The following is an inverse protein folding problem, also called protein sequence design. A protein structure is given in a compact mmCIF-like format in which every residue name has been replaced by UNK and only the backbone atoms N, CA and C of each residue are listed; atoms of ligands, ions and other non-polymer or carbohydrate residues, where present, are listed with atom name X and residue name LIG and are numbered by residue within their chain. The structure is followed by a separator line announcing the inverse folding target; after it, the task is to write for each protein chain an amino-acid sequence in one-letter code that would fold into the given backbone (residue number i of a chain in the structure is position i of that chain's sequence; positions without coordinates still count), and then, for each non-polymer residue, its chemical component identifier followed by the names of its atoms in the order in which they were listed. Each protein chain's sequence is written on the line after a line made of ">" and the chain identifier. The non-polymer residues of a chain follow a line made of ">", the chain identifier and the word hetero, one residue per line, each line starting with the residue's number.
data_IF_206678473241
#
_entry.id   IF_206678473241
#
_cell.length_a   1.000
_cell.length_b   1.000
_cell.length_c   1.000
_cell.angle_alpha   90.00
_cell.angle_beta   90.00
_cell.angle_gamma   90.00
#
_symmetry.space_group_name_H-M   'P 1'
#
loop_
_entity.id
_entity.type
_entity.pdbx_description
1 polymer ?
#
# COMPACT_ATOMS: atom_id res chain seq x y z
N UNK A 1 73.87 73.41 0.82
CA UNK A 1 73.99 72.37 2.66
C UNK A 1 72.53 72.28 3.04
N UNK A 2 72.18 74.09 3.54
CA UNK A 2 70.51 73.79 4.01
C UNK A 2 68.95 73.31 3.21
N UNK A 3 69.24 73.45 1.85
CA UNK A 3 68.25 72.95 0.84
C UNK A 3 68.76 71.63 1.05
N UNK A 4 69.57 70.85 0.84
CA UNK A 4 70.01 69.58 0.80
C UNK A 4 69.29 68.35 2.02
N UNK A 5 69.71 69.00 3.40
CA UNK A 5 69.13 68.68 4.31
C UNK A 5 66.86 68.49 4.38
N UNK A 6 66.37 69.76 3.91
CA UNK A 6 65.35 69.76 4.04
C UNK A 6 64.71 68.83 2.89
N UNK A 7 65.87 68.57 1.64
CA UNK A 7 65.19 67.67 0.87
C UNK A 7 64.83 66.14 1.46
N UNK A 8 66.24 66.05 1.91
CA UNK A 8 66.52 64.58 2.55
C UNK A 8 65.39 64.14 3.97
N UNK A 9 65.35 65.35 4.53
CA UNK A 9 63.70 65.21 5.89
C UNK A 9 62.72 65.13 5.01
N UNK A 10 62.70 65.68 3.69
CA UNK A 10 60.88 65.06 3.13
C UNK A 10 61.09 63.72 2.43
N UNK A 11 61.86 63.69 2.03
CA UNK A 11 62.54 62.50 1.17
C UNK A 11 62.43 60.93 2.95
N UNK A 12 62.74 61.27 3.66
CA UNK A 12 62.73 60.66 4.74
C UNK A 12 61.33 60.35 5.39
N UNK A 13 60.84 61.32 5.67
CA UNK A 13 58.91 62.11 6.04
C UNK A 13 58.13 61.06 5.05
N UNK A 14 58.25 61.64 3.80
CA UNK A 14 57.57 60.46 2.41
C UNK A 14 57.92 59.10 2.72
N UNK A 15 58.81 58.91 2.71
CA UNK A 15 59.19 57.46 2.91
C UNK A 15 58.68 56.39 3.93
N UNK A 16 58.24 56.98 5.18
CA UNK A 16 58.11 56.50 6.26
C UNK A 16 56.31 56.79 6.35
N UNK A 17 56.14 57.69 5.73
CA UNK A 17 54.24 57.41 5.41
C UNK A 17 54.27 56.25 4.39
N UNK A 18 54.69 56.39 3.35
CA UNK A 18 54.48 55.04 2.31
C UNK A 18 54.51 53.69 3.32
N UNK A 19 55.60 53.45 4.02
CA UNK A 19 55.73 52.14 4.95
C UNK A 19 54.90 51.73 5.84
N UNK A 20 54.14 53.15 6.47
CA UNK A 20 52.92 53.11 7.06
C UNK A 20 51.92 52.83 6.57
N UNK A 21 51.57 53.61 4.92
CA UNK A 21 50.43 52.94 4.18
C UNK A 21 50.39 51.69 3.88
N UNK A 22 51.54 51.55 3.52
CA UNK A 22 52.00 49.39 3.40
C UNK A 22 51.57 48.84 4.37
N UNK A 23 51.94 49.13 5.15
CA UNK A 23 51.66 47.99 6.40
C UNK A 23 50.34 47.86 6.64
N UNK A 24 49.43 49.23 7.35
CA UNK A 24 47.84 49.39 7.22
C UNK A 24 47.26 48.34 6.01
N UNK A 25 47.29 48.93 5.09
CA UNK A 25 46.83 47.95 3.85
C UNK A 25 47.32 46.93 4.05
N UNK A 26 48.62 46.22 4.29
CA UNK A 26 48.61 44.75 4.54
C UNK A 26 47.72 43.85 5.39
N UNK A 27 47.58 44.74 6.60
CA UNK A 27 47.24 44.55 7.62
C UNK A 27 45.36 44.28 7.42
N UNK A 28 44.91 45.06 6.98
CA UNK A 28 43.93 45.22 6.50
C UNK A 28 43.47 44.22 5.17
N UNK A 29 44.28 44.17 4.13
CA UNK A 29 44.34 42.73 3.16
C UNK A 29 44.29 41.35 4.35
N UNK A 30 44.96 41.13 5.14
CA UNK A 30 44.90 40.04 5.68
C UNK A 30 43.87 40.21 6.62
N UNK A 31 43.21 40.91 7.21
CA UNK A 31 42.08 41.30 8.04
C UNK A 31 40.39 40.53 6.95
N UNK A 32 39.95 41.10 5.82
CA UNK A 32 39.15 40.93 4.57
C UNK A 32 40.19 39.42 4.17
N UNK A 33 41.07 38.88 3.74
CA UNK A 33 40.77 37.46 3.42
C UNK A 33 40.57 36.87 4.73
N UNK A 34 40.97 37.03 6.13
CA UNK A 34 40.86 35.96 7.31
C UNK A 34 39.09 36.03 7.69
N UNK A 35 38.13 37.13 7.37
CA UNK A 35 36.55 37.30 7.40
C UNK A 35 36.39 36.58 6.23
N UNK A 36 36.87 36.46 5.11
CA UNK A 36 36.08 35.89 4.00
C UNK A 36 36.49 34.29 4.34
N UNK A 37 37.34 34.00 4.32
CA UNK A 37 37.58 32.44 4.34
C UNK A 37 36.92 32.04 5.87
N UNK A 38 36.60 32.80 7.26
CA UNK A 38 36.03 32.39 7.88
C UNK A 38 34.66 32.27 7.69
N UNK A 39 33.87 32.88 6.91
CA UNK A 39 32.22 33.05 6.23
C UNK A 39 32.24 31.57 5.53
N UNK A 40 33.91 31.59 4.46
CA UNK A 40 33.49 30.22 3.56
C UNK A 40 33.63 28.92 4.20
N UNK A 41 33.94 28.97 5.28
CA UNK A 41 34.28 27.54 6.34
C UNK A 41 32.58 27.70 6.99
N UNK A 42 32.33 28.80 7.07
CA UNK A 42 30.98 28.50 8.22
C UNK A 42 30.03 27.98 7.07
N UNK A 43 30.05 29.08 6.49
CA UNK A 43 28.95 28.28 4.55
C UNK A 43 29.33 27.09 4.38
N UNK A 44 30.07 26.43 4.78
CA UNK A 44 30.97 25.00 3.88
C UNK A 44 30.49 24.33 5.04
N UNK A 45 30.26 24.18 6.53
CA UNK A 45 30.22 23.67 7.71
C UNK A 45 28.61 23.35 7.24
N UNK A 46 27.88 24.68 7.19
CA UNK A 46 26.03 24.24 7.21
C UNK A 46 25.72 23.78 6.14
N UNK A 47 26.14 23.73 4.98
CA UNK A 47 26.00 22.96 3.46
C UNK A 47 26.51 21.57 4.00
N UNK A 48 27.53 21.18 4.67
CA UNK A 48 27.87 19.96 4.78
C UNK A 48 26.95 19.46 5.98
N UNK A 49 26.28 20.16 7.02
CA UNK A 49 25.51 19.81 7.60
C UNK A 49 23.74 19.35 6.94
N UNK A 50 23.53 20.73 6.75
CA UNK A 50 22.39 20.48 5.72
C UNK A 50 22.43 19.06 4.75
N UNK A 51 23.18 18.67 4.40
CA UNK A 51 22.90 17.89 3.25
C UNK A 51 23.36 16.15 4.12
N UNK A 52 24.37 16.15 5.13
CA UNK A 52 24.08 14.67 5.85
C UNK A 52 22.41 14.59 6.45
N UNK A 53 22.09 16.00 6.70
CA UNK A 53 20.69 15.66 7.17
C UNK A 53 19.81 15.19 6.02
N UNK A 54 20.06 16.01 4.88
CA UNK A 54 18.81 15.38 3.81
C UNK A 54 19.14 13.55 3.34
N UNK A 55 20.73 13.28 3.44
CA UNK A 55 20.94 11.90 3.46
C UNK A 55 20.37 11.22 4.53
N UNK A 56 20.33 11.16 5.46
CA UNK A 56 19.87 10.65 6.83
C UNK A 56 18.22 10.14 6.22
N UNK A 57 17.18 12.03 5.87
CA UNK A 57 15.66 11.88 5.69
C UNK A 57 15.71 11.17 4.54
N UNK A 58 16.48 10.71 3.31
CA UNK A 58 16.53 10.34 2.22
C UNK A 58 16.23 8.61 2.51
N UNK A 59 17.55 8.52 3.23
CA UNK A 59 17.57 6.61 3.52
C UNK A 59 16.26 6.91 4.32
N UNK A 60 15.59 7.17 5.36
CA UNK A 60 14.74 6.82 6.09
C UNK A 60 13.27 6.91 4.72
N UNK A 61 13.25 7.42 4.17
CA UNK A 61 12.08 7.70 3.40
C UNK A 61 12.36 6.46 1.87
N UNK A 62 13.42 6.33 1.74
CA UNK A 62 13.55 4.69 0.65
C UNK A 62 13.46 3.79 1.83
N UNK A 63 14.03 3.46 3.02
CA UNK A 63 13.47 2.48 3.69
C UNK A 63 12.14 1.92 3.98
N UNK A 64 11.86 3.34 4.40
CA UNK A 64 9.72 2.96 4.74
C UNK A 64 9.31 2.77 3.61
N UNK A 65 9.70 3.54 2.28
CA UNK A 65 8.78 2.88 1.10
C UNK A 65 9.13 1.49 0.46
N UNK A 66 10.48 1.14 0.80
CA UNK A 66 10.64 -0.57 0.76
C UNK A 66 10.13 -1.45 1.11
N UNK A 67 9.83 -1.31 2.90
CA UNK A 67 9.38 -2.20 3.81
C UNK A 67 7.96 -1.97 3.21
N UNK A 68 7.07 -0.85 2.71
CA UNK A 68 6.09 -0.87 2.37
C UNK A 68 5.63 -1.60 1.01
N UNK A 69 6.73 -1.56 0.14
CA UNK A 69 6.16 -2.05 -0.78
C UNK A 69 6.62 -3.81 -0.93
N UNK A 70 7.14 -3.95 0.26
CA UNK A 70 7.66 -5.85 0.38
C UNK A 70 6.02 -5.89 1.14
N UNK A 71 5.56 -4.92 2.24
CA UNK A 71 4.24 -5.41 3.16
C UNK A 71 3.01 -5.51 2.33
N UNK A 72 3.32 -4.98 0.69
CA UNK A 72 1.79 -4.81 -0.12
C UNK A 72 2.71 -5.93 -0.86
N UNK A 73 3.46 -6.08 -1.70
CA UNK A 73 3.76 -7.54 -1.97
C UNK A 73 2.79 -9.07 -1.27
N UNK A 74 3.53 -8.99 0.04
CA UNK A 74 3.58 -10.09 0.86
C UNK A 74 2.07 -10.14 1.06
N UNK A 75 0.67 -9.07 1.15
CA UNK A 75 -0.70 -9.05 1.15
C UNK A 75 -1.12 -9.25 -0.05
N UNK A 76 -0.47 -9.13 -1.14
CA UNK A 76 -1.10 -9.49 -2.47
C UNK A 76 -0.88 -10.72 -2.67
N UNK A 77 0.35 -11.91 -2.40
CA UNK A 77 0.38 -13.22 -2.62
C UNK A 77 -0.28 -13.82 -1.45
N UNK A 78 -0.92 -13.39 -0.09
CA UNK A 78 -1.85 -14.17 0.28
C UNK A 78 -2.88 -13.73 -0.12
N UNK A 79 -3.69 -12.85 -0.74
CA UNK A 79 -4.78 -12.66 -1.43
C UNK A 79 -4.81 -13.53 -2.29
N UNK A 80 -4.11 -13.42 -3.27
CA UNK A 80 -4.05 -14.62 -4.20
C UNK A 80 -4.35 -16.23 -3.99
N UNK A 81 -3.68 -16.37 -2.86
CA UNK A 81 -3.39 -18.04 -2.48
C UNK A 81 -5.03 -17.78 -1.70
N UNK A 82 -5.23 -17.05 -1.09
CA UNK A 82 -6.98 -17.45 -0.77
C UNK A 82 -8.10 -17.12 -1.76
N UNK A 83 -7.92 -16.69 -2.56
CA UNK A 83 -8.85 -16.65 -3.97
C UNK A 83 -8.73 -18.00 -4.64
N UNK A 84 -7.30 -18.52 -4.58
CA UNK A 84 -7.05 -19.70 -5.24
C UNK A 84 -7.69 -20.71 -4.13
N UNK A 85 -7.58 -20.61 -3.16
CA UNK A 85 -8.36 -21.71 -1.85
C UNK A 85 -9.93 -21.49 -2.13
N UNK A 86 -10.09 -20.41 -2.46
CA UNK A 86 -11.63 -20.23 -2.50
C UNK A 86 -12.38 -20.74 -4.04
N UNK A 87 -11.80 -20.83 -4.96
CA UNK A 87 -11.63 -21.05 -6.78
C UNK A 87 -11.54 -23.06 -6.72
N UNK A 88 -10.54 -23.49 -5.73
CA UNK A 88 -10.72 -24.65 -5.34
C UNK A 88 -11.82 -25.45 -4.37
N UNK A 89 -12.49 -24.32 -3.36
CA UNK A 89 -13.99 -24.95 -3.23
C UNK A 89 -14.69 -24.85 -4.20
N UNK A 90 -14.99 -23.93 -4.47
CA UNK A 90 -15.93 -23.85 -5.31
C UNK A 90 -15.57 -25.27 -6.50
N UNK A 91 -14.97 -25.33 -7.15
CA UNK A 91 -14.66 -26.35 -7.69
C UNK A 91 -14.73 -27.94 -7.13
N UNK A 92 -14.41 -27.57 -6.21
CA UNK A 92 -15.04 -29.00 -5.43
C UNK A 92 -16.38 -29.43 -4.95
N UNK A 93 -17.15 -28.46 -4.81
CA UNK A 93 -18.26 -28.21 -5.07
C UNK A 93 -19.30 -28.53 -6.37
N UNK A 94 -18.41 -28.30 -7.24
CA UNK A 94 -19.11 -28.28 -8.49
C UNK A 94 -19.15 -29.82 -9.30
N UNK A 95 -18.06 -30.44 -8.31
CA UNK A 95 -17.82 -31.96 -8.62
C UNK A 95 -18.71 -33.14 -7.83
N UNK A 96 -19.36 -32.74 -6.73
CA UNK A 96 -20.33 -33.24 -6.11
C UNK A 96 -20.42 -34.20 -6.67
N UNK A 97 -20.85 -35.78 -5.87
CA UNK A 97 -21.36 -36.30 -6.48
C UNK A 97 -23.30 -36.28 -6.13
N UNK A 98 -24.11 -36.72 -7.04
CA UNK A 98 -25.84 -36.42 -7.55
C UNK A 98 -26.39 -36.95 -5.95
N UNK A 99 -25.91 -37.58 -5.15
CA UNK A 99 -26.87 -38.19 -4.11
C UNK A 99 -26.36 -37.02 -3.12
N UNK A 100 -25.09 -36.57 -2.49
CA UNK A 100 -24.48 -35.67 -1.75
C UNK A 100 -25.20 -34.10 -1.95
N UNK A 101 -25.48 -33.75 -3.35
CA UNK A 101 -26.20 -32.55 -3.29
C UNK A 101 -27.26 -32.75 -3.61
N UNK A 102 -28.04 -33.87 -3.79
CA UNK A 102 -29.44 -33.31 -3.54
C UNK A 102 -29.82 -33.49 -1.70
N UNK A 103 -29.29 -33.70 -0.84
CA UNK A 103 -28.70 -33.59 0.64
C UNK A 103 -28.78 -32.65 0.70
N UNK A 104 -27.84 -32.09 0.46
CA UNK A 104 -27.54 -30.35 0.71
C UNK A 104 -28.52 -29.85 0.21
N UNK A 105 -29.24 -29.79 -1.14
CA UNK A 105 -30.30 -29.03 -1.34
C UNK A 105 -31.42 -28.91 -0.41
N UNK A 106 -32.21 -30.67 -0.04
CA UNK A 106 -32.71 -30.58 0.51
C UNK A 106 -32.66 -30.14 2.32
N UNK A 107 -31.53 -29.86 3.07
CA UNK A 107 -31.06 -29.27 3.52
C UNK A 107 -31.74 -27.77 4.06
N UNK A 108 -31.21 -27.35 2.39
CA UNK A 108 -31.30 -25.53 2.40
C UNK A 108 -32.66 -25.10 2.32
N UNK A 109 -33.71 -26.54 1.57
CA UNK A 109 -34.63 -25.91 1.18
C UNK A 109 -35.49 -25.89 2.41
N UNK A 110 -35.22 -27.09 3.41
CA UNK A 110 -36.02 -27.69 4.80
C UNK A 110 -36.73 -26.53 5.73
N UNK A 111 -36.00 -25.26 5.81
CA UNK A 111 -36.30 -24.44 6.15
C UNK A 111 -37.10 -23.45 5.61
N UNK A 112 -37.37 -23.60 4.17
CA UNK A 112 -38.31 -22.63 3.77
C UNK A 112 -39.49 -23.28 3.07
N UNK A 113 -40.56 -22.35 3.18
CA UNK A 113 -42.33 -23.10 3.24
C UNK A 113 -42.84 -22.83 1.18
N UNK A 114 -41.73 -24.02 0.62
CA UNK A 114 -42.30 -23.98 -0.84
C UNK A 114 -43.29 -23.93 -1.33
N UNK A 115 -44.52 -23.80 -0.78
CA UNK A 115 -45.43 -23.77 -1.36
C UNK A 115 -46.23 -22.62 -1.95
N UNK A 116 -45.51 -21.35 -1.50
CA UNK A 116 -45.75 -20.02 -1.16
C UNK A 116 -44.22 -18.94 -1.97
N UNK A 117 -43.44 -20.01 -1.81
CA UNK A 117 -42.21 -19.36 -2.41
C UNK A 117 -41.73 -19.81 -4.08
N UNK A 118 -40.91 -18.85 -5.23
CA UNK A 118 -40.25 -19.15 -6.84
C UNK A 118 -39.40 -19.93 -6.08
N UNK A 119 -38.85 -20.73 -6.73
CA UNK A 119 -37.61 -21.55 -6.74
C UNK A 119 -37.21 -21.72 -8.12
N UNK A 120 -35.96 -21.04 -7.68
CA UNK A 120 -34.88 -21.47 -9.23
C UNK A 120 -33.68 -22.35 -8.90
N UNK A 121 -33.47 -23.36 -9.74
CA UNK A 121 -32.21 -24.22 -9.49
C UNK A 121 -31.16 -23.81 -10.84
N UNK A 122 -29.71 -24.87 -10.52
CA UNK A 122 -29.09 -25.12 -11.52
C UNK A 122 -29.74 -26.15 -12.78
N UNK A 123 -28.98 -26.01 -14.41
CA UNK A 123 -30.13 -27.04 -15.02
C UNK A 123 -29.66 -28.42 -14.84
N UNK A 124 -28.91 -28.50 -13.78
CA UNK A 124 -28.32 -30.34 -13.17
C UNK A 124 -29.47 -30.61 -12.63
N UNK A 125 -29.64 -29.68 -11.20
CA UNK A 125 -30.92 -29.91 -10.50
C UNK A 125 -32.19 -29.75 -10.31
N UNK A 126 -32.39 -29.45 -12.07
CA UNK A 126 -33.80 -29.02 -12.37
C UNK A 126 -35.26 -30.05 -12.08
N UNK A 127 -34.83 -31.56 -12.04
CA UNK A 127 -35.27 -32.80 -11.77
C UNK A 127 -35.53 -32.93 -10.80
N UNK A 128 -34.62 -32.33 -9.75
CA UNK A 128 -34.79 -32.83 -8.46
C UNK A 128 -35.33 -31.78 -7.60
N UNK A 129 -35.10 -30.40 -7.84
CA UNK A 129 -35.82 -29.40 -7.16
C UNK A 129 -37.17 -29.38 -7.65
N UNK A 130 -37.84 -29.63 -8.95
CA UNK A 130 -39.15 -29.73 -9.43
C UNK A 130 -40.09 -30.57 -8.96
N UNK A 131 -39.04 -31.30 -7.92
CA UNK A 131 -39.73 -32.50 -7.69
C UNK A 131 -39.91 -32.00 -5.82
N UNK A 132 -38.94 -31.13 -5.79
CA UNK A 132 -39.36 -31.07 -3.98
C UNK A 132 -39.74 -29.79 -4.00
N UNK A 133 -40.60 -28.86 -4.97
CA UNK A 133 -40.87 -27.55 -5.35
C UNK A 133 -42.34 -27.27 -6.16
N UNK A 134 -43.23 -27.37 -5.93
CA UNK A 134 -44.30 -27.28 -6.89
C UNK A 134 -44.47 -25.89 -7.75
N UNK A 135 -43.74 -24.94 -7.43
CA UNK A 135 -43.63 -23.02 -7.55
C UNK A 135 -42.34 -23.56 -8.27
N UNK A 136 -41.60 -24.08 -9.50
CA UNK A 136 -40.74 -24.06 -9.98
C UNK A 136 -40.49 -23.07 -10.87
N UNK A 137 -39.10 -21.65 -10.60
CA UNK A 137 -39.82 -20.57 -11.59
C UNK A 137 -38.38 -21.20 -12.70
N UNK A 138 -37.72 -21.61 -12.91
CA UNK A 138 -37.00 -21.89 -13.92
C UNK A 138 -35.02 -22.13 -13.50
N UNK A 139 -34.56 -21.98 -14.17
CA UNK A 139 -32.93 -22.32 -14.47
C UNK A 139 -32.54 -21.23 -14.01
N UNK A 140 -31.24 -21.15 -13.35
CA UNK A 140 -30.13 -20.03 -13.44
C UNK A 140 -29.10 -20.53 -13.60
N UNK A 141 -28.08 -19.65 -14.41
CA UNK A 141 -26.59 -20.71 -14.46
C UNK A 141 -25.79 -19.87 -13.61
N UNK A 142 -26.06 -21.57 -12.50
CA UNK A 142 -24.99 -21.59 -11.50
C UNK A 142 -24.61 -23.35 -11.78
N UNK A 143 -23.42 -23.07 -10.65
CA UNK A 143 -22.59 -24.19 -10.19
C UNK A 143 -23.67 -25.29 -9.86
N UNK A 144 -24.34 -24.74 -8.70
CA UNK A 144 -25.02 -25.84 -7.92
C UNK A 144 -26.38 -24.60 -7.00
N UNK A 145 -27.04 -25.32 -6.19
CA UNK A 145 -27.82 -24.59 -5.08
C UNK A 145 -29.00 -24.08 -5.52
N UNK A 146 -29.89 -23.27 -4.63
CA UNK A 146 -31.05 -22.65 -4.95
C UNK A 146 -31.20 -21.22 -4.58
N UNK A 147 -32.21 -20.43 -5.51
CA UNK A 147 -32.07 -18.98 -5.43
C UNK A 147 -34.06 -19.03 -5.14
N UNK A 148 -34.15 -18.94 -3.79
CA UNK A 148 -35.56 -18.91 -3.18
C UNK A 148 -36.51 -17.31 -3.14
N UNK A 149 -37.05 -16.95 -4.19
CA UNK A 149 -37.85 -15.57 -4.49
C UNK A 149 -39.37 -16.13 -3.67
N UNK A 150 -39.88 -14.95 -2.99
CA UNK A 150 -41.04 -14.59 -2.65
C UNK A 150 -42.17 -14.31 -4.10
N UNK A 151 -43.28 -15.02 -3.93
CA UNK A 151 -44.99 -15.08 -5.13
C UNK A 151 -44.26 -13.74 -5.50
N UNK A 152 -44.49 -12.37 -4.83
CA UNK A 152 -44.52 -10.98 -4.70
C UNK A 152 -43.61 -10.84 -5.36
N UNK A 153 -41.92 -11.27 -5.63
CA UNK A 153 -40.46 -10.79 -5.56
C UNK A 153 -40.12 -10.00 -5.13
N UNK A 154 -40.64 -9.67 -3.73
CA UNK A 154 -40.29 -8.55 -2.52
C UNK A 154 -38.69 -8.80 -1.94
N UNK A 155 -38.89 -10.24 -2.12
CA UNK A 155 -37.31 -10.68 -1.64
C UNK A 155 -37.13 -11.94 -1.96
N UNK A 156 -35.84 -11.84 -1.79
CA UNK A 156 -34.89 -12.99 -2.90
C UNK A 156 -34.04 -13.85 -2.20
N UNK A 157 -33.33 -15.00 -1.75
CA UNK A 157 -32.68 -15.28 -1.09
C UNK A 157 -31.78 -16.36 -1.90
N UNK A 158 -30.44 -15.96 -2.07
CA UNK A 158 -30.04 -16.89 -2.79
C UNK A 158 -28.69 -17.73 -2.42
N UNK A 159 -29.39 -19.29 -1.83
CA UNK A 159 -28.56 -19.99 -1.55
C UNK A 159 -27.55 -20.67 -2.50
N UNK A 160 -27.19 -20.40 -3.88
CA UNK A 160 -26.47 -21.02 -4.25
C UNK A 160 -25.12 -20.81 -3.71
N UNK A 161 -24.57 -22.39 -3.95
CA UNK A 161 -23.26 -22.81 -3.56
C UNK A 161 -22.15 -21.87 -3.89
N UNK A 162 -21.83 -21.35 -4.82
CA UNK A 162 -21.25 -19.99 -4.91
C UNK A 162 -21.37 -18.71 -3.21
N UNK A 163 -22.49 -18.38 -3.09
CA UNK A 163 -22.75 -17.79 -1.93
C UNK A 163 -22.28 -18.05 -0.40
N UNK A 164 -23.38 -19.48 -0.55
CA UNK A 164 -22.76 -20.68 0.40
C UNK A 164 -21.30 -21.22 1.03
N UNK A 165 -20.49 -21.10 -0.24
CA UNK A 165 -19.27 -21.29 0.22
C UNK A 165 -18.30 -19.60 0.75
N UNK A 166 -18.78 -18.71 -0.17
CA UNK A 166 -18.08 -17.52 0.38
C UNK A 166 -18.33 -17.17 1.69
N UNK A 167 -19.77 -17.61 2.02
CA UNK A 167 -20.23 -16.79 3.68
C UNK A 167 -19.45 -17.88 4.29
N UNK A 168 -19.38 -18.98 4.01
CA UNK A 168 -19.00 -19.86 4.83
C UNK A 168 -16.60 -19.79 5.24
N UNK A 169 -16.67 -19.24 4.00
CA UNK A 169 -15.18 -18.88 3.66
C UNK A 169 -14.78 -17.40 5.05
N UNK A 170 -16.15 -16.61 4.36
CA UNK A 170 -15.91 -15.40 5.42
C UNK A 170 -16.20 -15.61 7.31
N UNK A 171 -16.57 -16.86 7.22
CA UNK A 171 -16.80 -16.62 8.93
C UNK A 171 -15.63 -18.17 9.05
N UNK A 172 -15.27 -18.62 8.28
CA UNK A 172 -13.77 -19.35 8.61
C UNK A 172 -12.34 -18.89 7.93
N UNK A 173 -12.75 -17.43 7.71
CA UNK A 173 -11.76 -16.87 7.39
C UNK A 173 -10.26 -16.62 8.35
N UNK A 174 -10.64 -16.66 9.29
CA UNK A 174 -9.70 -16.47 10.63
C UNK A 174 -8.68 -17.90 11.05
N UNK A 175 -9.34 -18.72 10.33
CA UNK A 175 -8.69 -20.17 11.37
C UNK A 175 -8.44 -20.79 9.25
N UNK A 176 -8.56 -20.27 8.41
CA UNK A 176 -7.58 -20.53 7.19
C UNK A 176 -6.81 -19.77 6.86
N UNK A 177 -6.93 -18.49 7.70
CA UNK A 177 -5.49 -17.48 7.47
C UNK A 177 -4.38 -18.47 8.30
N UNK A 178 -5.07 -18.53 9.67
CA UNK A 178 -3.68 -19.23 10.74
C UNK A 178 -3.13 -20.57 9.90
N UNK A 179 -3.84 -21.74 9.33
CA UNK A 179 -3.49 -22.51 8.67
C UNK A 179 -2.61 -22.21 7.37
N UNK A 180 -2.81 -21.52 6.70
CA UNK A 180 -2.08 -20.72 5.30
C UNK A 180 -0.65 -20.40 5.68
N UNK A 181 -0.84 -19.60 6.75
CA UNK A 181 -0.04 -18.20 6.73
C UNK A 181 0.67 -18.00 7.96
N UNK A 182 -0.09 -19.24 9.19
CA UNK A 182 0.77 -19.74 10.84
C UNK A 182 0.07 -18.50 11.53
#
# INVERSE_FOLDING_TARGET
>A
MALDAVVEDILATSKSKVAEINAETEQEVARILNEARARAAEIKSEKEGEADSAVEALERRVLSSAHLQVKRAELNVRKDLMEETRSKLVEAVSKLPAKENENLIKEIVKSYNLKGMKVKSSKKDETFVSSLAPNFAGTVDTVGGVVIESEDGSMSYDHTYETLASEAFSKSMKDVSKILFG
#
